data_IF_791317237413
#
_entry.id   IF_791317237413
#
_cell.length_a   1.000
_cell.length_b   1.000
_cell.length_c   1.000
_cell.angle_alpha   90.00
_cell.angle_beta   90.00
_cell.angle_gamma   90.00
#
_symmetry.space_group_name_H-M   'P 1'
#
loop_
_entity.id
_entity.type
_entity.pdbx_description
1 polymer ?
#
# COMPACT_ATOMS: atom_id res chain seq x y z
N UNK A 1 -42.04 15.11 43.13
CA UNK A 1 -40.82 15.82 43.50
C UNK A 1 -39.87 16.03 42.19
N UNK A 2 -39.67 17.46 42.27
CA UNK A 2 -38.76 17.88 41.11
C UNK A 2 -37.12 18.22 41.57
N UNK A 3 -36.32 17.64 41.34
CA UNK A 3 -34.91 17.84 41.38
C UNK A 3 -34.58 19.61 41.04
N UNK A 4 -33.97 20.50 41.60
CA UNK A 4 -33.99 21.65 40.48
C UNK A 4 -32.59 21.45 39.75
N UNK A 5 -33.02 21.94 38.81
CA UNK A 5 -31.38 22.18 37.80
C UNK A 5 -30.55 22.77 38.47
N UNK A 6 -28.94 22.37 38.19
CA UNK A 6 -27.89 23.21 38.66
C UNK A 6 -27.96 24.56 37.79
N UNK A 7 -27.88 25.50 39.32
CA UNK A 7 -27.01 27.11 38.61
C UNK A 7 -26.20 27.09 37.72
N UNK A 8 -25.84 27.15 36.69
CA UNK A 8 -25.06 27.60 35.54
C UNK A 8 -24.50 29.47 36.08
N UNK A 9 -23.65 29.54 37.00
CA UNK A 9 -23.71 30.85 37.33
C UNK A 9 -22.63 31.42 35.66
N UNK A 10 -23.83 31.97 35.24
CA UNK A 10 -23.47 33.61 34.20
C UNK A 10 -22.68 34.36 34.49
N UNK A 11 -21.21 34.32 34.65
CA UNK A 11 -20.53 35.08 34.71
C UNK A 11 -20.26 35.88 33.07
N UNK A 12 -21.00 36.81 33.03
CA UNK A 12 -20.58 37.75 32.57
C UNK A 12 -19.33 38.93 32.98
N UNK A 13 -18.22 38.00 32.65
CA UNK A 13 -16.86 38.47 32.08
C UNK A 13 -17.05 39.16 30.77
N UNK A 14 -16.73 40.08 30.57
CA UNK A 14 -16.86 40.62 29.22
C UNK A 14 -14.99 40.09 28.62
N UNK A 15 -14.91 38.96 28.59
CA UNK A 15 -13.63 38.13 27.62
C UNK A 15 -13.22 39.07 26.62
N UNK A 16 -12.74 40.63 26.42
CA UNK A 16 -12.01 40.98 25.68
C UNK A 16 -11.30 40.44 24.60
N UNK A 17 -11.38 40.18 22.97
CA UNK A 17 -10.81 38.99 22.75
C UNK A 17 -9.51 38.76 23.01
N UNK A 18 -8.80 37.74 23.32
CA UNK A 18 -7.79 37.62 23.91
C UNK A 18 -6.46 38.22 22.89
N UNK A 19 -5.72 39.21 22.13
CA UNK A 19 -5.17 39.56 21.47
C UNK A 19 -4.15 38.30 21.17
N UNK A 20 -4.68 37.48 20.44
CA UNK A 20 -3.47 36.25 19.82
C UNK A 20 -2.11 37.13 19.75
N UNK A 21 -1.42 37.03 20.80
CA UNK A 21 0.30 37.18 20.78
C UNK A 21 0.69 36.75 19.35
N UNK A 22 0.92 37.34 18.51
CA UNK A 22 1.04 37.26 16.87
C UNK A 22 2.45 36.36 17.00
N UNK A 23 3.25 36.60 17.71
CA UNK A 23 4.79 36.20 17.90
C UNK A 23 4.64 34.62 18.54
N UNK A 24 3.42 34.31 19.60
CA UNK A 24 3.54 32.73 19.61
C UNK A 24 2.60 31.97 19.03
N UNK A 25 1.69 32.83 18.42
CA UNK A 25 0.63 32.20 17.26
C UNK A 25 1.75 31.56 15.77
N UNK A 26 3.09 32.67 15.57
CA UNK A 26 3.67 32.40 14.61
C UNK A 26 4.79 31.23 15.27
N UNK A 27 5.58 31.12 15.83
CA UNK A 27 6.46 30.37 16.86
C UNK A 27 5.70 28.93 16.38
N UNK A 28 3.93 28.71 17.29
CA UNK A 28 3.39 27.37 17.26
C UNK A 28 3.06 26.77 15.40
N UNK A 29 2.72 28.18 14.78
CA UNK A 29 2.83 27.48 13.56
C UNK A 29 4.27 27.49 12.86
N UNK A 30 5.16 27.42 12.93
CA UNK A 30 6.39 27.35 12.94
C UNK A 30 7.01 26.20 13.34
N UNK A 31 6.46 25.44 14.95
CA UNK A 31 6.69 24.22 15.56
C UNK A 31 5.58 23.25 14.44
N UNK A 32 4.68 23.63 14.38
CA UNK A 32 3.48 22.50 13.87
C UNK A 32 3.82 22.21 12.34
N UNK A 33 4.50 22.90 11.61
CA UNK A 33 5.10 23.41 10.46
C UNK A 33 6.11 21.87 10.59
N UNK A 34 7.77 21.86 11.18
CA UNK A 34 8.21 21.31 11.87
C UNK A 34 7.93 19.79 12.29
N UNK A 35 7.24 19.76 12.92
CA UNK A 35 6.37 18.25 13.44
C UNK A 35 5.76 17.98 12.19
N UNK A 36 5.02 18.33 11.50
CA UNK A 36 4.57 17.74 9.91
C UNK A 36 5.53 17.62 9.36
N UNK A 37 6.47 18.14 8.84
CA UNK A 37 7.80 17.74 7.90
C UNK A 37 8.40 16.44 8.46
N UNK A 38 8.78 16.38 9.82
CA UNK A 38 9.32 15.22 10.59
C UNK A 38 7.87 14.00 10.61
N UNK A 39 6.86 14.15 10.95
CA UNK A 39 5.93 12.83 10.48
C UNK A 39 5.94 12.81 9.25
N UNK A 40 5.70 13.51 8.40
CA UNK A 40 6.00 12.95 6.54
C UNK A 40 6.77 12.13 6.62
N UNK A 41 8.44 12.60 6.98
CA UNK A 41 9.31 11.52 6.37
C UNK A 41 8.81 10.44 7.26
N UNK A 42 8.52 10.00 8.35
CA UNK A 42 8.04 8.55 8.82
C UNK A 42 6.84 7.93 8.26
N UNK A 43 6.38 8.44 6.76
CA UNK A 43 5.21 7.93 6.34
C UNK A 43 5.87 6.61 5.49
N UNK A 44 7.10 7.58 4.79
CA UNK A 44 7.27 6.08 3.55
C UNK A 44 8.17 4.68 4.53
N UNK A 45 8.22 3.44 3.43
CA UNK A 45 8.76 2.50 3.59
C UNK A 45 10.17 2.40 3.76
N UNK A 46 11.04 1.95 4.20
CA UNK A 46 12.57 1.73 3.55
C UNK A 46 12.53 1.58 3.14
N UNK A 47 13.18 2.32 1.53
CA UNK A 47 13.80 2.42 0.36
C UNK A 47 14.18 1.11 -0.53
N UNK A 48 14.29 -0.27 0.22
CA UNK A 48 15.01 -1.08 -0.16
C UNK A 48 13.08 -2.23 -0.07
N UNK A 49 12.54 -1.82 0.75
CA UNK A 49 11.06 -2.31 1.18
C UNK A 49 10.37 -2.23 -0.61
N UNK A 50 10.61 -1.52 -1.39
CA UNK A 50 9.77 -1.45 -2.24
C UNK A 50 10.25 -2.15 -3.74
N UNK A 51 11.82 -2.19 -4.12
CA UNK A 51 12.38 -3.03 -4.73
C UNK A 51 11.88 -4.65 -4.35
N UNK A 52 11.95 -4.71 -3.09
CA UNK A 52 11.35 -6.06 -2.70
C UNK A 52 9.97 -6.39 -2.62
N UNK A 53 9.26 -5.54 -2.79
CA UNK A 53 7.97 -5.77 -2.83
C UNK A 53 7.34 -6.23 -4.44
N UNK A 54 8.11 -5.16 -5.18
CA UNK A 54 8.30 -5.63 -7.05
C UNK A 54 8.71 -6.91 -7.12
N UNK A 55 10.01 -7.45 -6.47
CA UNK A 55 10.58 -8.41 -6.82
C UNK A 55 9.66 -10.38 -6.03
N UNK A 56 8.92 -9.44 -4.52
CA UNK A 56 8.21 -10.96 -4.59
C UNK A 56 6.73 -11.01 -5.52
N UNK A 57 6.16 -9.41 -6.27
CA UNK A 57 5.19 -9.59 -7.04
C UNK A 57 5.72 -10.43 -8.48
N UNK A 58 6.79 -10.14 -8.53
CA UNK A 58 7.27 -10.91 -9.63
C UNK A 58 7.21 -12.44 -9.61
N UNK A 59 7.56 -12.87 -8.80
CA UNK A 59 7.93 -14.35 -7.93
C UNK A 59 6.70 -14.86 -7.78
N UNK A 60 5.66 -13.97 -7.01
CA UNK A 60 4.26 -14.57 -6.75
C UNK A 60 3.43 -14.77 -7.97
N UNK A 61 3.12 -14.08 -8.93
CA UNK A 61 2.59 -13.90 -10.12
C UNK A 61 3.56 -15.37 -10.84
N UNK A 62 4.67 -15.25 -11.22
CA UNK A 62 5.02 -16.63 -11.82
C UNK A 62 5.03 -17.95 -11.02
N UNK A 63 5.02 -17.91 -8.97
CA UNK A 63 5.22 -19.70 -8.86
C UNK A 63 3.99 -20.02 -9.02
N UNK A 64 2.34 -18.87 -9.39
CA UNK A 64 0.96 -19.12 -9.50
C UNK A 64 1.39 -19.48 -10.61
N UNK A 65 1.61 -19.12 -11.65
CA UNK A 65 1.57 -19.38 -13.02
C UNK A 65 2.09 -21.32 -12.85
N UNK A 66 3.08 -21.50 -12.12
CA UNK A 66 3.79 -22.92 -12.21
C UNK A 66 2.89 -23.31 -11.52
N UNK A 67 2.09 -23.52 -10.71
CA UNK A 67 0.86 -24.38 -9.76
C UNK A 67 -0.29 -24.55 -11.15
N UNK A 68 -0.76 -23.63 -11.57
CA UNK A 68 -1.76 -23.28 -12.00
C UNK A 68 -1.51 -24.91 -13.28
N UNK A 69 -0.48 -24.99 -13.90
CA UNK A 69 0.03 -25.60 -15.15
C UNK A 69 0.37 -26.50 -14.63
N UNK A 70 0.42 -27.10 -13.66
CA UNK A 70 0.87 -28.20 -12.79
C UNK A 70 -0.21 -28.91 -12.41
N UNK A 71 -0.98 -28.08 -11.99
CA UNK A 71 -2.58 -28.48 -11.50
C UNK A 71 -3.10 -28.64 -13.16
N UNK A 72 -3.33 -28.42 -14.39
CA UNK A 72 -3.95 -28.23 -15.37
C UNK A 72 -3.33 -30.07 -15.63
N UNK A 73 -1.96 -30.30 -15.96
CA UNK A 73 -1.17 -31.53 -16.34
C UNK A 73 -1.77 -32.81 -16.06
N UNK A 74 -1.86 -32.06 -13.99
CA UNK A 74 -2.80 -33.43 -13.73
C UNK A 74 -4.41 -34.00 -13.65
N UNK A 75 -4.89 -32.73 -14.33
CA UNK A 75 -6.07 -33.11 -14.30
C UNK A 75 -6.36 -33.39 -15.83
N UNK A 76 -5.19 -33.65 -16.55
CA UNK A 76 -5.55 -34.01 -17.96
C UNK A 76 -5.58 -33.19 -19.30
N UNK A 77 -5.40 -31.76 -18.56
CA UNK A 77 -5.46 -30.76 -19.87
C UNK A 77 -3.41 -30.28 -19.85
N UNK A 78 -3.07 -31.36 -21.36
CA UNK A 78 -1.53 -30.90 -21.86
C UNK A 78 -1.69 -29.74 -22.46
N UNK A 79 -1.39 -28.53 -21.95
CA UNK A 79 -0.61 -27.42 -22.27
C UNK A 79 0.99 -27.48 -22.71
N UNK A 80 1.36 -27.46 -23.85
CA UNK A 80 3.03 -27.59 -23.90
C UNK A 80 3.94 -26.65 -22.98
N UNK A 81 4.40 -27.12 -22.09
CA UNK A 81 5.59 -26.93 -21.05
C UNK A 81 6.58 -25.96 -21.33
N UNK A 82 6.18 -24.68 -21.74
CA UNK A 82 7.20 -23.92 -21.49
C UNK A 82 7.88 -23.40 -20.50
N UNK A 83 8.98 -24.44 -19.74
CA UNK A 83 9.34 -24.25 -18.71
C UNK A 83 10.19 -23.04 -18.04
N UNK A 84 9.92 -21.93 -17.11
CA UNK A 84 10.15 -21.34 -16.57
C UNK A 84 11.67 -21.13 -15.33
N UNK A 85 12.37 -20.94 -15.42
CA UNK A 85 14.01 -20.44 -15.11
C UNK A 85 13.93 -20.83 -13.50
N UNK A 86 12.83 -21.18 -12.83
CA UNK A 86 13.39 -21.87 -11.33
C UNK A 86 13.43 -23.41 -10.99
N UNK A 87 14.61 -24.01 -11.66
CA UNK A 87 14.87 -25.16 -10.81
C UNK A 87 16.06 -25.54 -10.02
N UNK A 88 15.47 -25.20 -8.90
CA UNK A 88 16.26 -25.22 -7.64
C UNK A 88 15.37 -25.52 -6.36
N UNK A 89 15.17 -26.77 -7.00
CA UNK A 89 14.91 -27.69 -5.34
C UNK A 89 12.95 -26.95 -4.42
N UNK A 90 12.25 -27.06 -4.99
CA UNK A 90 10.96 -26.81 -5.01
C UNK A 90 10.83 -26.04 -3.66
N UNK A 91 10.90 -26.88 -2.37
CA UNK A 91 10.84 -26.17 -1.63
C UNK A 91 11.88 -25.29 -0.75
N UNK A 92 13.05 -25.31 -1.28
CA UNK A 92 13.79 -23.74 -0.81
C UNK A 92 13.09 -22.66 -1.53
N UNK A 93 12.71 -22.84 -2.78
CA UNK A 93 12.21 -21.51 -3.24
C UNK A 93 10.83 -20.78 -2.43
N UNK A 94 10.13 -21.88 -2.13
CA UNK A 94 8.60 -21.45 -1.63
C UNK A 94 9.11 -20.72 0.09
N UNK A 95 9.94 -21.74 0.74
CA UNK A 95 10.43 -21.02 2.03
C UNK A 95 11.19 -19.39 2.23
N UNK A 96 12.06 -19.29 0.64
CA UNK A 96 12.18 -18.30 0.46
C UNK A 96 11.39 -16.70 0.24
N UNK A 97 10.43 -17.35 -0.33
CA UNK A 97 8.96 -16.65 -0.82
C UNK A 97 8.24 -16.41 0.56
N UNK A 98 8.38 -17.37 1.36
CA UNK A 98 7.39 -16.93 2.71
C UNK A 98 8.46 -15.93 3.17
N UNK A 99 9.23 -16.14 3.44
CA UNK A 99 10.61 -15.74 4.61
C UNK A 99 10.22 -14.08 4.15
N UNK A 100 10.74 -14.00 2.65
CA UNK A 100 10.19 -12.86 1.89
C UNK A 100 8.83 -11.87 2.65
N UNK A 101 8.13 -12.88 2.08
CA UNK A 101 6.52 -12.34 2.54
C UNK A 101 6.41 -11.60 4.08
N UNK A 102 6.74 -12.55 4.81
CA UNK A 102 6.95 -12.63 6.53
C UNK A 102 7.87 -11.38 6.80
N UNK A 103 8.91 -10.71 5.83
CA UNK A 103 9.62 -9.21 6.32
C UNK A 103 8.62 -7.79 5.87
N UNK A 104 8.05 -8.68 4.55
CA UNK A 104 7.04 -8.03 4.08
C UNK A 104 5.60 -7.27 5.15
N UNK A 105 5.35 -7.67 5.38
CA UNK A 105 4.62 -7.67 6.51
C UNK A 105 4.76 -7.42 8.05
N UNK A 106 6.03 -7.85 8.38
CA UNK A 106 6.76 -7.28 9.51
C UNK A 106 7.17 -5.36 9.14
N UNK A 107 7.06 -4.92 7.82
CA UNK A 107 7.70 -3.70 7.82
C UNK A 107 6.39 -2.88 7.40
N UNK A 108 5.16 -3.26 6.96
CA UNK A 108 3.48 -3.14 6.92
C UNK A 108 3.02 -3.22 8.69
N UNK A 109 3.49 -3.98 9.12
CA UNK A 109 3.17 -3.85 10.77
C UNK A 109 4.19 -2.57 11.41
N UNK A 110 5.19 -2.40 11.14
CA UNK A 110 6.26 -1.11 11.45
C UNK A 110 5.27 -0.01 10.85
N UNK A 111 4.96 0.35 9.92
CA UNK A 111 4.49 1.20 8.88
C UNK A 111 2.75 1.36 9.85
N UNK A 112 2.05 0.42 10.16
CA UNK A 112 0.69 1.01 10.71
C UNK A 112 1.18 1.61 12.67
N UNK A 113 2.02 1.08 12.97
CA UNK A 113 2.72 1.50 13.58
C UNK A 113 2.94 3.21 14.10
N UNK A 114 3.70 3.50 12.72
CA UNK A 114 3.92 4.63 12.57
C UNK A 114 2.64 6.03 12.05
N UNK A 115 1.78 4.98 11.68
CA UNK A 115 0.92 6.03 10.81
C UNK A 115 -0.27 5.82 11.21
N UNK A 116 -0.72 4.47 11.96
CA UNK A 116 -1.94 4.52 13.10
C UNK A 116 -3.15 3.39 12.06
N UNK A 117 -3.87 4.06 12.23
CA UNK A 117 -5.43 3.41 11.89
C UNK A 117 -5.55 3.46 10.12
N UNK A 118 -4.89 4.70 9.72
CA UNK A 118 -5.03 5.06 8.13
C UNK A 118 -4.28 4.44 7.43
N UNK A 119 -3.27 3.49 8.11
CA UNK A 119 -2.66 2.41 7.50
C UNK A 119 -3.06 0.81 7.01
N UNK A 120 -3.53 0.45 6.07
CA UNK A 120 -4.18 -0.82 5.91
C UNK A 120 -2.85 -2.19 5.74
N UNK A 121 -2.49 -3.17 6.70
CA UNK A 121 -1.41 -4.01 6.82
C UNK A 121 -1.63 -5.04 5.51
N UNK A 122 -3.10 -5.16 5.18
CA UNK A 122 -2.88 -6.05 4.52
C UNK A 122 -3.07 -5.94 2.38
N UNK A 123 -3.35 -4.49 2.52
CA UNK A 123 -3.59 -3.50 1.19
C UNK A 123 -1.99 -3.13 0.80
N UNK A 124 -1.23 -2.94 1.89
CA UNK A 124 -0.11 -1.61 1.90
C UNK A 124 -0.48 -0.80 1.72
N UNK A 125 -1.47 -0.17 1.56
CA UNK A 125 -1.79 1.25 1.44
C UNK A 125 -2.44 2.09 2.46
N UNK A 126 -1.67 3.70 2.11
CA UNK A 126 -2.41 4.28 3.36
C UNK A 126 -3.65 4.81 2.65
N UNK A 127 -4.85 5.36 3.74
CA UNK A 127 -6.25 5.34 3.44
C UNK A 127 -6.24 6.77 2.58
N UNK A 128 -6.81 6.60 1.22
CA UNK A 128 -7.12 7.83 0.55
C UNK A 128 -7.55 8.88 1.00
N UNK A 129 -6.97 10.18 1.01
CA UNK A 129 -7.39 11.58 1.37
C UNK A 129 -8.42 11.95 0.55
N UNK A 130 -7.45 11.97 -0.77
CA UNK A 130 -8.02 13.14 -1.73
C UNK A 130 -8.66 12.30 -2.95
N UNK A 131 -9.03 12.80 -3.99
CA UNK A 131 -9.59 12.07 -5.27
C UNK A 131 -8.52 11.79 -6.18
N UNK A 132 -7.59 12.55 -6.29
CA UNK A 132 -6.03 11.47 -6.87
C UNK A 132 -5.74 10.62 -5.85
N UNK A 133 -5.70 9.98 -4.85
CA UNK A 133 -5.54 8.61 -4.25
C UNK A 133 -6.10 7.69 -4.56
N UNK A 134 -7.42 8.42 -4.21
CA UNK A 134 -8.63 7.13 -4.97
C UNK A 134 -8.12 6.95 -6.03
N UNK A 135 -8.09 7.32 -7.33
CA UNK A 135 -7.66 7.01 -8.67
C UNK A 135 -6.70 5.98 -8.20
N UNK A 136 -5.73 6.57 -7.63
CA UNK A 136 -4.07 6.03 -8.28
C UNK A 136 -4.83 4.33 -7.09
N UNK A 137 -5.38 3.83 -6.37
CA UNK A 137 -5.44 3.35 -5.57
C UNK A 137 -6.56 2.38 -6.29
N UNK A 138 -7.11 2.73 -7.09
CA UNK A 138 -8.14 2.10 -7.88
C UNK A 138 -7.14 1.85 -8.97
N UNK A 139 -7.20 2.31 -9.43
CA UNK A 139 -5.97 1.65 -10.60
C UNK A 139 -4.92 0.61 -10.40
N UNK A 140 -4.26 0.80 -9.18
CA UNK A 140 -3.21 -0.39 -8.86
C UNK A 140 -3.85 -1.45 -8.33
N UNK A 141 -5.00 -1.59 -7.90
CA UNK A 141 -5.93 -2.23 -7.07
C UNK A 141 -6.67 -3.37 -8.66
N UNK A 142 -7.29 -2.24 -9.72
CA UNK A 142 -7.56 -3.37 -10.49
C UNK A 142 -6.75 -3.36 -11.59
N UNK A 143 -5.36 -3.02 -12.11
CA UNK A 143 -4.20 -3.40 -12.80
C UNK A 143 -3.45 -4.94 -12.18
N UNK A 144 -3.38 -4.90 -10.72
CA UNK A 144 -3.26 -5.93 -10.19
C UNK A 144 -4.24 -7.25 -10.13
N UNK A 145 -5.52 -7.19 -10.19
CA UNK A 145 -6.82 -8.33 -10.26
C UNK A 145 -6.85 -8.21 -11.47
N UNK A 146 -6.49 -7.36 -12.81
CA UNK A 146 -6.31 -7.57 -14.34
C UNK A 146 -5.20 -8.43 -14.57
N UNK A 147 -4.11 -7.96 -13.69
CA UNK A 147 -2.85 -9.23 -14.05
C UNK A 147 -2.77 -10.43 -13.58
N UNK A 148 -3.29 -10.81 -12.22
CA UNK A 148 -3.69 -11.45 -11.40
C UNK A 148 -4.90 -13.10 -12.41
N UNK A 149 -5.97 -12.23 -13.03
CA UNK A 149 -7.04 -12.95 -14.04
C UNK A 149 -6.59 -13.47 -15.81
N UNK A 150 -5.41 -12.61 -15.63
CA UNK A 150 -4.58 -12.97 -17.12
C UNK A 150 -3.85 -13.62 -16.66
N UNK A 151 -3.06 -14.17 -15.87
CA UNK A 151 -2.09 -15.50 -15.31
C UNK A 151 -3.30 -16.60 -15.09
N UNK A 152 -4.28 -16.43 -14.20
CA UNK A 152 -5.49 -17.39 -14.25
C UNK A 152 -6.19 -17.96 -15.65
N UNK A 153 -6.53 -17.04 -16.24
CA UNK A 153 -7.13 -17.19 -17.59
C UNK A 153 -6.07 -18.21 -18.37
N UNK A 154 -4.72 -17.14 -18.57
CA UNK A 154 -3.74 -18.08 -19.87
C UNK A 154 -3.25 -19.28 -19.37
N UNK A 155 -3.57 -19.57 -17.80
CA UNK A 155 -3.33 -21.16 -17.14
C UNK A 155 -4.14 -22.16 -17.93
N UNK A 156 -5.64 -21.57 -18.19
CA UNK A 156 -6.09 -22.85 -18.34
C UNK A 156 -6.60 -22.98 -20.35
N UNK A 157 -5.32 -22.57 -20.68
CA UNK A 157 -5.25 -22.67 -21.85
C UNK A 157 -5.55 -22.16 -23.30
N UNK A 158 -6.88 -20.78 -22.59
CA UNK A 158 -6.90 -20.18 -23.45
C UNK A 158 -6.55 -19.68 -25.18
N UNK A 159 -6.74 -20.30 -25.82
CA UNK A 159 -6.25 -20.22 -27.18
C UNK A 159 -6.10 -18.94 -27.77
N UNK A 160 -6.54 -17.75 -26.85
CA UNK A 160 -6.91 -16.64 -27.68
C UNK A 160 -6.21 -15.45 -26.96
N UNK A 161 -5.75 -16.33 -25.41
CA UNK A 161 -4.77 -15.54 -24.98
C UNK A 161 -3.42 -15.65 -25.01
N UNK A 162 -2.45 -14.76 -25.49
CA UNK A 162 -1.06 -14.69 -25.74
C UNK A 162 -0.65 -15.42 -24.61
N UNK A 163 0.48 -16.32 -24.74
CA UNK A 163 1.58 -16.60 -23.33
C UNK A 163 2.54 -15.47 -23.07
N UNK A 164 1.84 -14.56 -22.00
CA UNK A 164 2.78 -13.45 -21.67
C UNK A 164 2.88 -13.38 -20.69
N UNK A 165 3.00 -14.28 -19.77
CA UNK A 165 2.96 -14.46 -18.19
C UNK A 165 4.36 -13.91 -17.47
N UNK A 166 5.53 -14.19 -18.20
CA UNK A 166 6.68 -12.99 -17.84
C UNK A 166 6.01 -11.92 -17.94
N UNK A 167 5.87 -11.04 -18.95
CA UNK A 167 5.63 -9.89 -19.47
C UNK A 167 4.75 -8.89 -18.29
N UNK A 168 3.18 -10.22 -17.78
CA UNK A 168 2.41 -9.54 -16.62
C UNK A 168 3.07 -10.00 -15.69
N UNK A 169 3.92 -10.92 -15.19
CA UNK A 169 4.78 -10.57 -14.31
C UNK A 169 5.78 -9.57 -13.94
N UNK A 170 6.36 -9.57 -14.73
CA UNK A 170 7.15 -8.26 -15.05
C UNK A 170 6.30 -6.82 -14.64
N UNK A 171 5.27 -6.80 -15.29
CA UNK A 171 4.44 -5.07 -15.53
C UNK A 171 3.87 -5.10 -13.66
N UNK A 172 3.72 -6.72 -13.09
CA UNK A 172 3.18 -6.42 -12.19
C UNK A 172 3.84 -6.49 -10.65
N UNK A 173 5.58 -7.00 -11.29
CA UNK A 173 6.39 -6.19 -10.13
C UNK A 173 6.87 -4.91 -10.43
N UNK A 174 6.90 -4.16 -11.55
CA UNK A 174 7.18 -3.29 -11.77
C UNK A 174 5.54 -2.13 -11.33
N UNK A 175 4.71 -2.15 -10.90
CA UNK A 175 3.73 -2.21 -10.28
C UNK A 175 3.81 -2.30 -9.06
N UNK A 176 3.32 -2.92 -8.48
CA UNK A 176 4.58 -2.97 -6.78
C UNK A 176 5.33 -2.01 -6.46
N UNK A 177 6.25 -2.37 -7.21
CA UNK A 177 7.42 -1.53 -7.18
C UNK A 177 6.71 0.07 -7.30
N UNK A 178 6.93 0.44 -8.44
CA UNK A 178 6.68 2.17 -8.42
C UNK A 178 5.26 2.50 -7.88
N UNK A 179 4.07 1.35 -8.01
CA UNK A 179 2.78 1.85 -7.73
C UNK A 179 2.73 2.26 -6.32
N UNK A 180 3.60 1.28 -5.43
CA UNK A 180 3.48 1.95 -3.88
C UNK A 180 4.08 3.01 -3.70
N UNK A 181 5.93 3.04 -3.93
CA UNK A 181 6.51 4.26 -4.22
C UNK A 181 6.25 5.60 -4.24
N UNK A 182 5.64 5.95 -5.43
CA UNK A 182 4.65 6.52 -5.83
C UNK A 182 3.66 7.19 -4.83
N UNK A 183 3.05 6.65 -4.66
CA UNK A 183 1.26 6.81 -3.74
C UNK A 183 2.05 7.09 -2.54
N UNK A 184 2.96 6.73 -1.61
CA UNK A 184 3.69 7.37 -0.52
C UNK A 184 4.48 7.97 -0.87
N UNK A 185 5.11 8.55 -2.03
CA UNK A 185 5.57 9.83 -2.26
C UNK A 185 4.96 10.81 -2.27
N UNK A 186 3.44 10.21 -3.20
CA UNK A 186 2.69 11.70 -3.36
C UNK A 186 1.79 11.97 -1.96
N UNK A 187 1.81 11.04 -1.11
CA UNK A 187 1.00 11.35 0.03
C UNK A 187 1.85 11.91 0.81
N UNK A 188 3.16 11.49 0.95
CA UNK A 188 4.16 12.35 1.81
C UNK A 188 3.92 13.93 1.55
N UNK A 189 4.53 14.13 0.24
CA UNK A 189 4.21 15.71 -0.47
C UNK A 189 2.78 16.48 0.07
N UNK A 190 1.87 15.60 0.24
CA UNK A 190 0.20 15.98 0.37
C UNK A 190 0.41 16.23 2.06
N UNK A 191 1.29 15.76 2.60
CA UNK A 191 1.77 15.86 4.25
C UNK A 191 2.40 17.04 4.52
N UNK A 192 3.90 17.43 3.14
CA UNK A 192 4.12 18.78 3.69
C UNK A 192 3.60 19.95 3.40
N UNK A 193 2.74 19.25 1.92
CA UNK A 193 2.23 21.11 1.49
C UNK A 193 1.30 21.32 2.16
N UNK A 194 0.22 20.52 3.32
CA UNK A 194 -0.60 20.88 3.90
C UNK A 194 -1.87 20.38 3.68
N UNK A 195 -2.01 20.41 2.21
CA UNK A 195 -3.61 20.34 1.71
C UNK A 195 -4.57 18.42 1.77
N UNK A 196 -4.41 18.64 3.19
CA UNK A 196 -5.18 17.54 3.28
C UNK A 196 -6.41 17.20 3.11
N UNK A 197 -7.41 18.35 3.17
CA UNK A 197 -8.75 18.41 3.25
C UNK A 197 -9.51 18.73 1.71
N UNK A 198 -7.93 18.80 0.31
CA UNK A 198 -8.59 18.88 -0.90
C UNK A 198 -9.33 17.45 -1.71
#
# INVERSE_FOLDING_TARGET
MSTPKPHVPTSDAALAPTTVDRTAAADLLTQLQQDREVNADRIMAPQWYYALNGLLGIIMCLALNDIMLDLLSDIGFHTDRATMLFPASGTMAWILLAVATYVGFQVNDWRKRQIGSDFDTLGGVIAPRNATMWVMAIAMYALAFLGLAAILLGGLGLHWLPDQTSVIALAMGVLSWFGEYGYDRYFVQLVRSGNHDA
#
